data_IF_158599045328
#
_entry.id   IF_158599045328
#
_cell.length_a   1.000
_cell.length_b   1.000
_cell.length_c   1.000
_cell.angle_alpha   90.00
_cell.angle_beta   90.00
_cell.angle_gamma   90.00
#
_symmetry.space_group_name_H-M   'P 1'
#
loop_
_entity.id
_entity.type
_entity.pdbx_description
1 polymer ?
#
# COMPACT_ATOMS: atom_id res chain seq x y z
N UNK A 1 19.90 26.53 1.84
CA UNK A 1 19.09 25.17 2.78
C UNK A 1 20.23 24.59 1.84
N UNK A 2 20.83 23.55 2.47
CA UNK A 2 22.14 22.93 2.04
C UNK A 2 22.21 22.02 1.61
N UNK A 3 22.86 21.15 1.11
CA UNK A 3 22.77 19.76 0.38
C UNK A 3 22.96 18.74 1.14
N UNK A 4 23.61 19.41 2.47
CA UNK A 4 23.59 18.49 3.67
C UNK A 4 22.73 17.63 4.17
N UNK A 5 21.73 18.84 4.45
CA UNK A 5 20.53 18.38 4.86
C UNK A 5 19.68 17.39 4.52
N UNK A 6 19.39 17.31 3.20
CA UNK A 6 18.75 16.80 2.15
C UNK A 6 19.76 15.28 2.15
N UNK A 7 21.00 15.11 2.10
CA UNK A 7 21.27 13.93 2.37
C UNK A 7 21.22 13.25 4.07
N UNK A 8 21.71 14.00 4.72
CA UNK A 8 21.07 13.37 5.91
C UNK A 8 19.59 12.61 6.01
N UNK A 9 18.41 13.57 5.66
CA UNK A 9 17.19 12.51 5.52
C UNK A 9 17.84 11.11 4.69
N UNK A 10 17.52 11.46 3.52
CA UNK A 10 18.29 10.36 2.54
C UNK A 10 18.80 9.13 3.31
N UNK A 11 20.23 9.49 4.82
CA UNK A 11 21.33 8.71 5.40
C UNK A 11 20.02 8.33 6.17
N UNK A 12 19.24 8.33 7.14
CA UNK A 12 18.28 8.29 8.23
C UNK A 12 17.25 7.35 7.30
N UNK A 13 16.32 7.67 6.00
CA UNK A 13 15.50 7.01 5.45
C UNK A 13 16.53 5.39 4.80
N UNK A 14 17.72 5.25 4.70
CA UNK A 14 18.41 3.87 4.12
C UNK A 14 18.54 3.18 5.63
N UNK A 15 18.70 4.03 6.49
CA UNK A 15 18.79 3.44 8.20
C UNK A 15 17.09 2.22 8.16
N UNK A 16 16.07 3.58 8.07
CA UNK A 16 14.76 2.75 8.39
C UNK A 16 14.26 1.62 7.58
N UNK A 17 15.07 2.00 6.40
CA UNK A 17 14.88 0.00 5.07
C UNK A 17 15.28 -0.80 5.64
N UNK A 18 17.03 -0.29 6.14
CA UNK A 18 17.78 -1.46 6.81
C UNK A 18 17.44 -2.13 8.19
N UNK A 19 16.62 -1.39 8.91
CA UNK A 19 16.25 -1.91 10.28
C UNK A 19 15.12 -2.90 10.16
N UNK A 20 14.17 -2.02 9.50
CA UNK A 20 12.70 -2.34 8.76
C UNK A 20 12.85 -4.06 8.11
N UNK A 21 14.10 -3.83 7.63
CA UNK A 21 14.18 -5.62 6.69
C UNK A 21 15.13 -6.20 7.60
N UNK A 22 15.42 -5.60 8.44
CA UNK A 22 16.20 -6.46 9.49
C UNK A 22 15.11 -7.23 10.98
N UNK A 23 13.77 -6.70 10.95
CA UNK A 23 13.01 -7.12 11.83
C UNK A 23 13.25 -6.74 13.33
N UNK A 24 14.29 -5.49 12.79
CA UNK A 24 14.12 -4.32 14.42
C UNK A 24 13.70 -2.80 14.58
N UNK A 25 12.17 -3.51 14.66
CA UNK A 25 11.16 -1.94 14.12
C UNK A 25 11.84 -0.89 15.04
N UNK A 26 11.83 -1.21 16.54
CA UNK A 26 12.65 -0.24 17.49
C UNK A 26 13.13 1.00 16.99
N UNK A 27 14.38 0.83 16.46
CA UNK A 27 15.02 1.68 15.18
C UNK A 27 14.84 2.22 14.17
N UNK A 28 14.11 1.34 13.60
CA UNK A 28 13.49 1.58 12.36
C UNK A 28 11.99 2.70 12.49
N UNK A 29 11.81 2.73 13.67
CA UNK A 29 10.60 3.95 14.43
C UNK A 29 11.31 5.05 14.23
N UNK A 30 12.23 5.24 15.00
CA UNK A 30 12.83 5.63 15.96
C UNK A 30 13.67 7.33 15.44
N UNK A 31 14.55 6.33 13.57
CA UNK A 31 14.67 6.52 11.96
C UNK A 31 13.66 7.46 11.23
N UNK A 32 12.90 6.69 11.68
CA UNK A 32 11.60 6.96 10.50
C UNK A 32 10.82 8.23 11.21
N UNK A 33 10.76 8.36 12.05
CA UNK A 33 10.22 10.31 13.05
C UNK A 33 11.01 10.83 13.03
N UNK A 34 12.37 10.43 13.43
CA UNK A 34 13.47 11.53 13.03
C UNK A 34 13.79 12.31 11.39
N UNK A 35 13.56 11.13 10.15
CA UNK A 35 13.81 11.54 9.17
C UNK A 35 13.02 12.17 8.38
N UNK A 36 11.32 12.25 9.45
CA UNK A 36 9.91 13.26 8.80
C UNK A 36 10.38 14.63 9.15
N UNK A 37 10.41 14.52 10.35
CA UNK A 37 10.90 15.72 11.54
C UNK A 37 12.02 16.56 10.44
N UNK A 38 13.27 15.70 9.89
CA UNK A 38 14.44 16.74 9.27
C UNK A 38 13.58 16.88 7.80
N UNK A 39 12.61 15.79 7.67
CA UNK A 39 12.02 16.64 6.02
C UNK A 39 10.92 18.20 5.73
N UNK A 40 10.31 17.67 6.98
CA UNK A 40 9.86 18.99 7.32
C UNK A 40 10.16 20.14 7.91
N UNK A 41 11.26 19.84 8.18
CA UNK A 41 12.45 21.11 8.66
C UNK A 41 12.75 21.85 7.62
N UNK A 42 12.85 21.12 6.30
CA UNK A 42 13.72 21.30 5.39
C UNK A 42 12.73 22.09 4.00
N UNK A 43 11.52 21.58 4.51
CA UNK A 43 9.70 21.68 3.48
C UNK A 43 10.19 20.79 2.33
N UNK A 44 10.66 19.83 2.42
CA UNK A 44 10.69 18.90 1.22
C UNK A 44 8.75 18.63 0.81
N UNK A 45 8.21 19.09 1.70
CA UNK A 45 6.52 18.73 1.51
C UNK A 45 6.23 19.64 1.04
N UNK A 46 6.78 21.07 0.99
CA UNK A 46 6.13 22.87 0.33
C UNK A 46 6.93 22.48 -0.70
N UNK A 47 6.14 22.96 -2.32
CA UNK A 47 6.38 23.55 -3.29
C UNK A 47 7.32 24.36 -3.33
N UNK A 48 6.86 25.59 -2.79
CA UNK A 48 7.74 26.94 -2.65
C UNK A 48 9.22 26.96 -2.27
N UNK A 49 9.71 26.04 -1.19
CA UNK A 49 11.08 25.67 -0.61
C UNK A 49 11.97 24.58 -1.86
N UNK A 50 11.58 24.21 -2.79
CA UNK A 50 12.01 23.97 -3.70
C UNK A 50 11.97 24.93 -5.11
N UNK A 51 11.40 26.14 -5.07
CA UNK A 51 11.33 26.94 -5.61
C UNK A 51 12.48 27.47 -6.59
N UNK A 52 13.77 27.33 -5.50
CA UNK A 52 14.76 28.07 -5.80
C UNK A 52 15.86 27.36 -6.08
N UNK A 53 15.43 26.34 -6.36
CA UNK A 53 16.42 24.83 -6.50
C UNK A 53 16.62 24.81 -7.75
N UNK A 54 18.06 24.46 -8.62
CA UNK A 54 18.23 23.75 -9.72
C UNK A 54 17.02 22.77 -9.65
N UNK A 55 16.48 22.45 -11.12
CA UNK A 55 15.35 21.46 -11.24
C UNK A 55 15.95 19.86 -11.04
N UNK A 56 16.97 19.66 -11.40
CA UNK A 56 17.61 18.01 -11.04
C UNK A 56 17.42 18.80 -9.07
N UNK A 57 17.88 19.09 -8.27
CA UNK A 57 18.02 19.12 -6.82
C UNK A 57 16.70 19.35 -6.38
N UNK A 58 15.42 19.59 -7.31
CA UNK A 58 14.27 19.83 -7.15
C UNK A 58 13.44 18.60 -7.28
N UNK A 59 13.55 17.86 -8.35
CA UNK A 59 13.21 16.60 -8.73
C UNK A 59 13.61 15.18 -7.17
N UNK A 60 15.34 15.48 -6.78
CA UNK A 60 15.71 15.17 -5.66
C UNK A 60 14.82 14.67 -4.57
N UNK A 61 14.30 16.14 -4.07
CA UNK A 61 13.41 16.75 -2.67
C UNK A 61 12.27 16.21 -3.24
N UNK A 62 11.78 15.92 -4.09
CA UNK A 62 10.14 15.46 -4.36
C UNK A 62 10.20 13.69 -4.49
N UNK A 63 11.55 13.46 -4.36
CA UNK A 63 11.66 11.75 -4.55
C UNK A 63 11.64 11.26 -3.28
N UNK A 64 12.57 12.22 -2.51
CA UNK A 64 13.01 12.05 -1.35
C UNK A 64 11.48 11.99 -0.08
N UNK A 65 10.53 13.35 -0.20
CA UNK A 65 9.85 13.43 0.13
C UNK A 65 8.76 12.03 0.19
N UNK A 66 8.29 11.39 -1.41
CA UNK A 66 7.80 10.39 -1.55
C UNK A 66 8.10 9.48 -1.00
N UNK A 67 9.15 8.95 -0.69
CA UNK A 67 10.14 7.55 -0.31
C UNK A 67 9.64 7.95 1.42
N UNK A 68 9.67 8.79 1.78
CA UNK A 68 9.57 8.98 3.02
C UNK A 68 8.13 8.97 3.53
N UNK A 69 7.43 9.41 2.57
CA UNK A 69 6.17 9.32 2.61
C UNK A 69 5.14 7.54 2.21
N UNK A 70 6.08 6.86 1.57
CA UNK A 70 5.42 5.50 1.52
C UNK A 70 6.00 5.17 2.60
N UNK A 71 7.43 4.83 2.87
CA UNK A 71 7.33 4.45 4.70
C UNK A 71 7.28 4.65 4.88
N UNK A 72 6.35 5.71 5.86
CA UNK A 72 5.70 5.90 6.91
C UNK A 72 4.11 5.30 7.01
N UNK A 73 4.09 5.13 5.18
CA UNK A 73 2.63 4.47 5.71
C UNK A 73 2.53 3.02 5.71
N UNK A 74 3.85 2.38 4.97
CA UNK A 74 4.00 1.49 5.10
C UNK A 74 4.38 1.07 6.70
N UNK A 75 5.56 1.43 7.30
CA UNK A 75 5.35 0.84 9.04
C UNK A 75 4.00 1.53 9.63
N UNK A 76 3.72 3.00 9.48
CA UNK A 76 2.29 2.54 10.13
C UNK A 76 1.08 1.61 9.92
N UNK A 77 0.76 1.02 8.60
CA UNK A 77 -0.19 0.01 8.87
C UNK A 77 0.42 -1.17 9.47
N UNK A 78 2.01 -1.40 8.79
CA UNK A 78 1.79 -3.01 10.30
C UNK A 78 2.21 -2.75 11.12
N UNK A 79 2.69 -1.64 12.12
CA UNK A 79 2.37 -1.46 13.58
C UNK A 79 1.49 -1.06 14.12
N UNK A 80 0.95 -0.40 13.38
CA UNK A 80 -0.16 0.12 14.10
C UNK A 80 0.14 1.39 14.70
N UNK A 81 0.76 1.92 14.52
CA UNK A 81 1.06 3.48 14.53
C UNK A 81 0.61 4.28 13.78
N UNK A 82 0.20 5.68 14.12
CA UNK A 82 -0.09 6.36 13.50
C UNK A 82 0.94 7.27 12.53
N UNK A 83 0.87 7.07 11.52
CA UNK A 83 1.66 8.20 10.33
C UNK A 83 2.05 9.63 10.64
N UNK A 84 3.51 9.68 10.26
CA UNK A 84 3.69 11.20 11.14
C UNK A 84 3.87 12.21 10.07
N UNK A 85 3.18 11.86 8.98
CA UNK A 85 2.35 12.77 7.86
C UNK A 85 1.66 13.21 7.51
N UNK A 86 0.89 14.36 7.83
CA UNK A 86 -0.39 14.34 7.93
C UNK A 86 -0.48 14.56 6.18
N UNK A 87 -1.82 14.37 5.62
CA UNK A 87 -1.76 14.54 3.86
C UNK A 87 -2.34 15.57 3.42
N UNK A 88 -2.99 16.42 4.76
CA UNK A 88 -3.35 18.24 4.46
C UNK A 88 -2.25 19.17 4.56
N UNK A 89 -0.91 17.93 4.70
CA UNK A 89 0.32 19.35 4.57
C UNK A 89 0.90 19.10 3.58
N UNK A 90 0.88 18.55 2.52
CA UNK A 90 1.46 18.16 1.30
C UNK A 90 0.88 19.04 0.24
N UNK A 91 2.05 20.12 0.27
CA UNK A 91 1.82 21.07 -1.52
C UNK A 91 2.77 19.95 -2.59
N UNK A 92 2.78 19.37 -2.49
CA UNK A 92 3.41 18.57 -4.15
C UNK A 92 2.53 17.80 -4.99
N UNK A 93 2.66 18.35 -6.13
CA UNK A 93 2.59 16.88 -7.08
C UNK A 93 2.91 15.63 -6.92
N UNK A 94 2.38 14.81 -7.26
CA UNK A 94 2.29 13.54 -7.12
C UNK A 94 3.00 13.02 -8.39
N UNK A 95 4.29 11.75 -8.47
CA UNK A 95 4.83 11.75 -9.48
C UNK A 95 4.50 11.44 -10.53
N UNK A 96 4.89 12.31 -11.66
CA UNK A 96 3.74 12.04 -13.24
C UNK A 96 4.04 10.41 -13.67
N UNK A 97 2.63 10.58 -13.86
CA UNK A 97 2.56 9.05 -14.66
C UNK A 97 2.91 8.81 -15.94
N UNK A 98 3.43 10.14 -17.07
CA UNK A 98 3.88 9.90 -18.10
C UNK A 98 5.19 10.79 -17.96
N UNK A 99 6.18 10.49 -18.60
CA UNK A 99 7.08 11.18 -18.68
C UNK A 99 8.13 10.75 -19.92
N UNK A 100 8.88 11.72 -20.59
CA UNK A 100 10.33 11.21 -21.45
C UNK A 100 11.35 11.68 -21.41
N UNK A 101 11.93 12.78 -20.18
CA UNK A 101 12.65 12.85 -20.16
C UNK A 101 13.34 12.04 -19.04
N UNK A 102 12.99 11.88 -17.73
CA UNK A 102 13.01 11.21 -16.83
C UNK A 102 12.59 9.84 -16.26
N UNK A 103 12.60 8.72 -16.87
CA UNK A 103 12.55 7.61 -16.57
C UNK A 103 12.27 7.09 -14.84
N UNK A 104 12.98 7.59 -14.56
CA UNK A 104 13.32 7.15 -12.33
C UNK A 104 12.51 6.87 -11.83
N UNK A 105 11.82 5.41 -11.51
CA UNK A 105 10.73 4.82 -11.19
C UNK A 105 9.89 4.47 -11.95
N UNK A 106 10.06 4.58 -13.28
CA UNK A 106 9.39 3.55 -14.52
C UNK A 106 9.82 2.16 -14.51
N UNK A 107 8.87 1.53 -14.64
CA UNK A 107 9.29 -0.29 -15.09
C UNK A 107 8.82 -0.49 -16.71
N UNK A 108 9.15 -1.31 -17.44
CA UNK A 108 9.68 -1.69 -18.53
C UNK A 108 8.82 -3.32 -18.70
N UNK A 109 7.92 -3.32 -19.25
CA UNK A 109 7.02 -4.82 -19.29
C UNK A 109 8.35 -5.43 -20.23
N UNK A 110 8.29 -6.57 -20.37
CA UNK A 110 9.14 -8.12 -21.14
C UNK A 110 8.74 -7.61 -22.71
N UNK A 111 7.50 -6.93 -23.21
CA UNK A 111 7.36 -6.25 -24.54
C UNK A 111 8.31 -5.02 -24.98
N UNK A 112 9.05 -4.60 -24.49
CA UNK A 112 10.28 -3.68 -24.68
C UNK A 112 9.12 -2.35 -24.55
N UNK A 113 7.67 -1.85 -24.68
CA UNK A 113 7.70 -0.35 -24.80
C UNK A 113 6.73 -0.52 -24.25
N UNK A 114 5.90 -1.22 -23.59
CA UNK A 114 4.53 -1.05 -22.14
C UNK A 114 5.40 -0.33 -21.16
N UNK A 115 5.63 0.62 -20.59
CA UNK A 115 5.84 1.38 -19.44
C UNK A 115 4.69 1.60 -18.41
N UNK A 116 5.58 1.81 -17.21
CA UNK A 116 4.84 2.34 -15.99
C UNK A 116 5.63 3.24 -15.26
N UNK A 117 4.85 4.02 -14.62
CA UNK A 117 5.59 4.91 -13.40
C UNK A 117 5.13 3.76 -12.03
N UNK A 118 6.16 3.31 -11.71
CA UNK A 118 6.02 2.00 -10.52
C UNK A 118 6.06 2.95 -9.39
N UNK A 119 6.33 4.10 -8.73
CA UNK A 119 7.32 4.78 -8.05
C UNK A 119 5.37 5.52 -7.67
N UNK A 120 4.97 5.73 -8.93
CA UNK A 120 3.75 6.76 -8.89
C UNK A 120 2.36 5.47 -8.04
N UNK A 121 2.40 4.68 -8.74
CA UNK A 121 2.02 3.29 -8.29
C UNK A 121 1.61 2.93 -6.65
N UNK A 122 3.22 3.07 -6.43
CA UNK A 122 3.47 3.01 -4.94
C UNK A 122 2.78 4.51 -3.79
N UNK A 123 3.45 5.20 -4.59
CA UNK A 123 2.88 6.74 -3.80
C UNK A 123 0.82 6.63 -3.39
N UNK A 124 0.24 6.31 -4.67
CA UNK A 124 -0.98 6.30 -4.89
C UNK A 124 -1.31 5.42 -3.68
N UNK A 125 -0.88 4.27 -3.75
CA UNK A 125 -0.94 2.73 -2.63
C UNK A 125 -1.02 3.48 -1.46
N UNK A 126 0.15 3.99 -0.96
CA UNK A 126 0.44 4.63 0.33
C UNK A 126 -0.38 5.83 0.63
N UNK A 127 -1.17 6.10 -0.14
CA UNK A 127 -2.61 7.50 0.44
C UNK A 127 -3.25 6.42 0.92
N UNK A 128 -3.53 5.22 0.08
CA UNK A 128 -4.77 4.15 0.46
C UNK A 128 -4.63 3.47 1.71
N UNK A 129 -3.01 3.09 1.89
CA UNK A 129 -2.50 2.52 3.27
C UNK A 129 -2.96 3.64 4.33
N UNK A 130 -3.04 4.87 4.32
CA UNK A 130 -3.10 5.81 5.13
C UNK A 130 -4.83 6.09 5.13
N UNK A 131 -6.02 5.53 3.95
CA UNK A 131 -7.13 5.91 4.57
C UNK A 131 -7.89 4.08 4.97
N UNK A 132 -6.76 3.29 4.90
CA UNK A 132 -6.71 1.79 6.02
C UNK A 132 -6.81 2.40 7.31
N UNK A 133 -5.25 3.07 7.61
CA UNK A 133 -4.94 2.99 8.76
C UNK A 133 -6.23 3.79 9.56
N UNK A 134 -6.62 5.02 9.26
CA UNK A 134 -7.55 5.69 9.77
C UNK A 134 -9.11 5.18 9.87
N UNK A 135 -9.41 3.60 9.05
CA UNK A 135 -10.66 3.11 9.44
C UNK A 135 -10.52 1.56 10.00
N UNK A 136 -9.16 1.15 10.33
CA UNK A 136 -8.82 0.10 11.08
C UNK A 136 -8.36 0.80 12.36
N UNK A 137 -7.51 1.41 12.66
CA UNK A 137 -6.39 1.80 13.79
C UNK A 137 -6.31 3.03 14.80
N UNK A 138 -6.71 3.86 13.81
CA UNK A 138 -6.68 5.56 13.96
C UNK A 138 -7.85 5.00 15.40
N UNK A 139 -7.85 6.22 16.31
CA UNK A 139 -8.24 6.63 17.76
C UNK A 139 -9.80 6.80 17.16
N UNK A 140 -10.24 7.69 16.30
CA UNK A 140 -11.46 7.57 16.31
C UNK A 140 -12.40 6.52 15.24
N UNK A 141 -11.45 5.33 14.59
CA UNK A 141 -11.96 4.06 14.09
C UNK A 141 -12.87 3.69 15.49
N UNK A 142 -12.41 3.91 16.34
CA UNK A 142 -13.13 3.13 17.76
C UNK A 142 -14.75 3.59 17.78
N UNK A 143 -14.70 4.58 16.93
CA UNK A 143 -16.20 5.34 17.87
C UNK A 143 -16.80 5.42 16.30
N UNK A 144 -16.53 4.99 15.49
CA UNK A 144 -17.52 5.25 13.99
C UNK A 144 -18.64 4.42 14.39
N UNK A 145 -19.89 4.52 14.00
CA UNK A 145 -21.09 3.76 13.72
C UNK A 145 -20.65 2.65 12.61
N UNK A 146 -21.66 1.75 12.27
CA UNK A 146 -21.61 0.94 11.92
C UNK A 146 -21.75 0.94 10.18
N UNK A 147 -22.97 2.61 9.89
CA UNK A 147 -23.19 2.74 8.39
C UNK A 147 -21.55 3.34 8.36
N UNK A 148 -21.21 4.56 8.96
CA UNK A 148 -19.82 5.20 8.63
C UNK A 148 -18.76 4.17 8.82
N UNK A 149 -18.41 2.89 8.98
CA UNK A 149 -17.52 2.21 8.87
C UNK A 149 -17.75 1.48 7.75
N UNK A 150 -18.98 1.41 7.57
CA UNK A 150 -19.69 0.43 6.07
C UNK A 150 -18.99 1.11 4.93
N UNK A 151 -19.75 2.65 4.79
CA UNK A 151 -19.28 3.40 4.34
C UNK A 151 -17.30 3.64 3.63
N UNK A 152 -17.07 3.98 4.88
CA UNK A 152 -15.27 3.89 4.82
C UNK A 152 -14.55 2.77 4.33
N UNK A 153 -15.29 1.59 4.22
CA UNK A 153 -14.73 0.64 4.14
C UNK A 153 -15.08 -0.04 2.41
N UNK A 154 -16.37 0.41 2.02
CA UNK A 154 -16.58 0.54 0.57
C UNK A 154 -15.73 1.15 0.10
N UNK A 155 -15.65 2.64 0.29
CA UNK A 155 -14.60 3.89 -0.36
C UNK A 155 -13.13 3.59 -0.74
N UNK A 156 -12.55 2.37 0.67
CA UNK A 156 -11.36 1.87 0.27
C UNK A 156 -11.26 0.74 -0.49
N UNK A 157 -12.01 0.29 -0.60
CA UNK A 157 -12.70 -0.90 -1.74
C UNK A 157 -12.58 -0.94 -3.21
N UNK A 158 -13.59 0.40 -3.33
CA UNK A 158 -13.38 0.80 -4.41
C UNK A 158 -12.17 1.75 -5.01
N UNK A 159 -11.49 2.62 -3.88
CA UNK A 159 -10.19 2.97 -4.38
C UNK A 159 -8.98 2.06 -4.61
N UNK A 160 -9.25 1.16 -3.86
CA UNK A 160 -8.08 -0.05 -4.41
C UNK A 160 -8.65 -0.93 -6.01
N UNK A 161 -9.62 -1.01 -6.23
CA UNK A 161 -10.50 -1.20 -7.71
C UNK A 161 -9.73 -0.57 -8.37
N UNK A 162 -9.81 0.77 -8.54
CA UNK A 162 -9.73 2.22 -9.23
C UNK A 162 -8.33 1.68 -9.51
N UNK A 163 -7.29 2.09 -8.57
CA UNK A 163 -5.97 1.69 -8.40
C UNK A 163 -5.29 0.88 -8.93
N UNK A 164 -5.93 -0.29 -9.06
CA UNK A 164 -5.81 -1.95 -9.75
C UNK A 164 -5.81 -1.63 -11.11
N UNK A 165 -7.52 -1.14 -11.87
CA UNK A 165 -7.31 -1.04 -12.92
C UNK A 165 -6.66 -0.37 -13.78
N UNK A 166 -6.02 0.72 -13.04
CA UNK A 166 -5.25 1.54 -13.68
C UNK A 166 -3.27 1.11 -14.16
N UNK A 167 -3.55 -0.16 -13.50
CA UNK A 167 -2.12 -1.04 -13.53
C UNK A 167 -2.26 -1.78 -14.96
N UNK A 168 -1.06 -1.76 -15.94
CA UNK A 168 -0.76 -2.24 -16.79
C UNK A 168 -1.59 -4.09 -17.39
N UNK A 169 -2.04 -4.07 -18.42
CA UNK A 169 -2.17 -5.96 -18.28
C UNK A 169 -0.65 -6.13 -18.15
N UNK A 170 0.07 -5.87 -18.79
CA UNK A 170 1.75 -6.18 -18.43
C UNK A 170 2.23 -6.70 -17.16
N UNK A 171 1.65 -6.00 -16.83
CA UNK A 171 2.22 -5.41 -15.51
C UNK A 171 0.95 -6.58 -14.05
N UNK A 172 0.29 -7.09 -14.93
CA UNK A 172 -0.70 -8.53 -14.12
C UNK A 172 0.13 -9.75 -13.81
N UNK A 173 -0.36 -9.95 -12.84
CA UNK A 173 0.47 -11.38 -12.14
C UNK A 173 0.55 -12.19 -13.36
N UNK A 174 -0.71 -13.00 -13.90
CA UNK A 174 -0.66 -14.22 -15.21
C UNK A 174 0.14 -13.35 -16.01
N UNK A 175 0.77 -12.12 -16.70
CA UNK A 175 1.57 -11.38 -17.74
C UNK A 175 3.09 -11.71 -16.90
N UNK A 176 3.04 -11.59 -16.06
CA UNK A 176 4.09 -10.75 -15.12
C UNK A 176 4.93 -12.91 -14.91
N UNK A 177 4.08 -13.80 -14.80
CA UNK A 177 4.67 -15.20 -15.06
C UNK A 177 4.99 -15.46 -16.24
N UNK A 178 4.72 -15.52 -17.28
CA UNK A 178 5.10 -15.49 -18.62
C UNK A 178 5.94 -14.90 -18.84
N UNK A 179 6.58 -13.68 -18.60
CA UNK A 179 7.38 -13.05 -18.97
C UNK A 179 8.86 -13.33 -18.16
N UNK A 180 8.86 -13.78 -17.21
CA UNK A 180 10.28 -14.78 -16.67
C UNK A 180 10.93 -13.95 -15.97
N UNK A 181 10.77 -12.43 -15.85
CA UNK A 181 11.56 -11.29 -15.25
C UNK A 181 11.57 -11.13 -13.75
N UNK A 182 12.94 -11.93 -13.42
CA UNK A 182 12.92 -12.13 -11.52
C UNK A 182 12.47 -10.37 -10.84
N UNK A 183 13.37 -9.82 -11.61
CA UNK A 183 13.10 -8.39 -11.18
C UNK A 183 11.98 -7.60 -11.05
N UNK A 184 11.26 -7.72 -11.86
CA UNK A 184 9.91 -7.32 -12.19
C UNK A 184 8.99 -8.04 -11.32
N UNK A 185 9.07 -9.42 -10.97
CA UNK A 185 8.29 -10.08 -10.36
C UNK A 185 8.38 -9.62 -8.60
N UNK A 186 9.66 -9.75 -8.40
CA UNK A 186 9.78 -9.25 -7.18
C UNK A 186 9.15 -7.48 -6.79
N UNK A 187 9.36 -6.44 -7.76
CA UNK A 187 8.59 -5.57 -7.16
C UNK A 187 7.36 -5.32 -7.65
N UNK A 188 6.52 -5.96 -8.02
CA UNK A 188 4.84 -6.65 -8.10
C UNK A 188 4.22 -7.22 -7.54
N UNK A 189 5.43 -8.26 -6.79
CA UNK A 189 5.25 -9.03 -5.60
C UNK A 189 4.98 -7.98 -4.35
N UNK A 190 6.06 -7.06 -3.68
CA UNK A 190 5.89 -6.25 -3.23
C UNK A 190 4.73 -4.98 -3.43
N UNK A 191 4.21 -5.09 -4.06
CA UNK A 191 3.12 -4.08 -4.75
C UNK A 191 1.84 -4.53 -4.54
N UNK A 192 1.49 -5.84 -5.07
CA UNK A 192 0.37 -6.54 -4.86
C UNK A 192 0.10 -7.18 -3.05
N UNK A 193 1.37 -7.45 -2.78
CA UNK A 193 1.26 -7.43 -1.03
C UNK A 193 0.91 -6.73 -0.24
N UNK A 194 0.64 -5.59 -0.82
CA UNK A 194 0.73 -4.24 0.10
C UNK A 194 -0.56 -4.41 -0.21
N UNK A 195 -1.38 -4.17 -1.18
CA UNK A 195 -2.74 -3.90 -2.06
C UNK A 195 -3.37 -5.39 -1.41
N UNK A 196 -2.98 -6.55 -1.39
CA UNK A 196 -3.48 -7.53 -0.48
C UNK A 196 -3.74 -7.29 0.87
N UNK A 197 -2.44 -6.80 1.59
CA UNK A 197 -2.71 -6.12 2.99
C UNK A 197 -3.77 -5.48 3.50
N UNK A 198 -4.09 -4.09 2.62
CA UNK A 198 -4.88 -3.18 2.74
C UNK A 198 -6.20 -3.86 2.56
N UNK A 199 -6.79 -5.06 1.51
CA UNK A 199 -8.11 -5.36 1.45
C UNK A 199 -8.41 -6.58 2.70
N UNK A 200 -7.52 -7.17 2.72
CA UNK A 200 -7.61 -8.03 4.38
C UNK A 200 -7.96 -7.38 5.31
N UNK A 201 -7.25 -6.48 5.55
CA UNK A 201 -7.27 -5.72 6.62
C UNK A 201 -8.79 -4.50 7.05
N UNK A 202 -8.96 -4.14 5.53
CA UNK A 202 -10.68 -3.45 5.47
C UNK A 202 -11.23 -4.29 5.59
N UNK A 203 -11.05 -6.25 5.12
CA UNK A 203 -12.12 -7.11 5.30
C UNK A 203 -12.34 -7.68 6.73
N UNK A 204 -11.21 -7.31 7.28
CA UNK A 204 -11.57 -7.94 8.56
C UNK A 204 -11.84 -6.78 9.59
N UNK A 205 -12.08 -5.47 9.39
CA UNK A 205 -12.60 -4.55 9.96
C UNK A 205 -14.33 -4.53 9.67
N UNK A 206 -14.23 -5.00 8.47
CA UNK A 206 -15.62 -5.06 8.04
C UNK A 206 -16.26 -6.12 8.91
N UNK A 207 -15.80 -7.24 8.80
CA UNK A 207 -16.23 -8.43 9.25
C UNK A 207 -16.17 -8.37 11.35
N UNK A 208 -15.35 -7.08 11.93
CA UNK A 208 -15.23 -7.32 12.79
C UNK A 208 -16.65 -6.50 13.55
N UNK A 209 -17.50 -5.59 12.64
CA UNK A 209 -18.60 -4.86 12.57
C UNK A 209 -19.82 -5.92 13.22
N UNK A 210 -20.53 -5.79 14.59
CA UNK A 210 -21.48 -6.58 14.74
C UNK A 210 -22.85 -6.77 13.65
N UNK A 211 -22.74 -6.16 12.83
CA UNK A 211 -23.54 -6.27 12.00
C UNK A 211 -23.58 -7.01 10.91
N UNK A 212 -22.37 -6.67 9.80
CA UNK A 212 -22.09 -7.69 9.05
C UNK A 212 -21.92 -9.34 9.46
N UNK A 213 -21.08 -9.49 10.53
CA UNK A 213 -20.86 -10.27 11.16
C UNK A 213 -22.03 -10.86 11.58
N UNK A 214 -22.95 -10.29 12.26
CA UNK A 214 -24.49 -11.13 12.69
C UNK A 214 -25.05 -11.64 11.46
N UNK A 215 -24.97 -10.87 10.45
CA UNK A 215 -25.29 -10.69 9.08
C UNK A 215 -25.39 -12.37 8.34
N UNK A 216 -23.66 -12.05 8.41
CA UNK A 216 -23.21 -12.94 7.82
C UNK A 216 -23.10 -14.53 8.40
N UNK A 217 -23.29 -14.70 9.98
CA UNK A 217 -23.63 -15.80 11.02
C UNK A 217 -24.84 -16.21 10.62
N UNK A 218 -25.96 -15.25 10.93
CA UNK A 218 -27.13 -15.42 10.21
C UNK A 218 -27.87 -16.15 9.10
N UNK A 219 -27.17 -15.48 8.01
CA UNK A 219 -27.17 -16.67 6.62
C UNK A 219 -26.63 -18.02 6.83
N UNK A 220 -25.19 -18.03 7.63
CA UNK A 220 -24.52 -18.85 8.02
C UNK A 220 -25.49 -20.47 8.33
N UNK A 221 -25.81 -19.76 9.41
CA UNK A 221 -27.41 -20.63 10.54
C UNK A 221 -28.06 -21.11 9.60
N UNK A 222 -28.91 -20.29 8.63
CA UNK A 222 -30.12 -20.30 7.63
C UNK A 222 -29.45 -21.40 6.70
N UNK A 223 -28.24 -21.31 6.40
CA UNK A 223 -27.60 -22.22 5.51
C UNK A 223 -27.04 -23.70 6.32
N UNK A 224 -27.13 -23.79 7.31
CA UNK A 224 -26.65 -24.82 8.07
C UNK A 224 -27.93 -25.95 8.48
N UNK A 225 -28.84 -24.75 9.01
CA UNK A 225 -30.59 -25.41 8.89
C UNK A 225 -31.25 -25.90 7.35
N UNK A 226 -30.62 -25.40 6.64
CA UNK A 226 -31.13 -25.85 4.87
C UNK A 226 -30.95 -27.06 5.07
N UNK A 227 -29.69 -27.20 4.91
CA UNK A 227 -28.41 -28.66 4.47
C UNK A 227 -29.26 -29.91 5.96
N UNK A 228 -29.40 -29.57 7.33
CA UNK A 228 -29.90 -30.14 7.99
C UNK A 228 -31.62 -30.81 7.96
N UNK A 229 -32.29 -30.15 7.18
CA UNK A 229 -33.56 -30.58 6.45
C UNK A 229 -33.34 -30.76 5.03
N UNK A 230 -32.34 -31.73 4.81
CA UNK A 230 -32.01 -32.31 3.37
C UNK A 230 -32.13 -31.58 2.36
N UNK A 231 -32.09 -30.47 2.06
CA UNK A 231 -32.43 -29.53 0.42
C UNK A 231 -30.90 -29.52 0.32
N UNK A 232 -31.05 -29.68 -0.86
CA UNK A 232 -30.03 -29.22 -2.01
C UNK A 232 -29.72 -27.79 -1.98
N UNK A 233 -28.65 -27.27 -1.36
CA UNK A 233 -28.20 -26.05 -1.49
C UNK A 233 -26.58 -25.62 -2.37
N UNK A 234 -26.39 -25.11 -2.89
CA UNK A 234 -25.37 -24.76 -3.44
C UNK A 234 -24.29 -24.32 -2.66
N UNK A 235 -23.67 -23.14 -2.48
CA UNK A 235 -22.84 -22.72 -1.57
C UNK A 235 -23.10 -22.12 -0.30
N UNK A 236 -22.25 -22.28 0.70
CA UNK A 236 -22.06 -21.53 1.99
C UNK A 236 -21.99 -20.02 1.61
N UNK A 237 -22.38 -19.13 2.55
CA UNK A 237 -22.47 -17.75 2.41
C UNK A 237 -21.23 -17.13 2.83
N UNK A 238 -20.71 -16.13 2.62
CA UNK A 238 -19.39 -15.59 2.56
C UNK A 238 -19.64 -14.22 3.04
N UNK A 239 -18.14 -13.82 3.75
CA UNK A 239 -18.15 -12.46 4.52
C UNK A 239 -17.95 -11.57 3.14
N UNK A 240 -18.58 -10.25 2.95
CA UNK A 240 -18.81 -9.39 2.15
C UNK A 240 -17.24 -9.75 1.65
N UNK A 241 -17.27 -9.64 -0.11
CA UNK A 241 -16.16 -8.99 -0.33
C UNK A 241 -14.76 -10.36 -0.44
N UNK A 242 -15.21 -11.42 0.28
CA UNK A 242 -14.83 -12.28 0.49
C UNK A 242 -13.67 -13.22 -0.42
N UNK A 243 -14.51 -13.37 -1.68
CA UNK A 243 -14.07 -13.94 -2.82
C UNK A 243 -13.18 -13.24 -3.71
N UNK A 244 -13.65 -11.67 -4.03
CA UNK A 244 -12.46 -10.88 -4.22
C UNK A 244 -11.49 -10.83 -3.60
N UNK A 245 -10.86 -11.20 -2.52
CA UNK A 245 -10.01 -11.36 -1.18
C UNK A 245 -9.18 -12.78 -1.58
N UNK A 246 -10.18 -13.73 -1.62
CA UNK A 246 -9.75 -15.10 -2.03
C UNK A 246 -8.79 -15.30 -3.38
N UNK A 247 -9.58 -14.51 -4.37
CA UNK A 247 -9.09 -14.47 -5.78
C UNK A 247 -7.70 -13.90 -5.80
N UNK A 248 -7.73 -12.54 -5.24
CA UNK A 248 -6.15 -12.04 -5.15
C UNK A 248 -5.09 -12.77 -4.48
N UNK A 249 -5.66 -13.19 -3.54
CA UNK A 249 -4.55 -13.72 -2.58
C UNK A 249 -3.96 -15.28 -3.56
N UNK A 250 -5.09 -16.01 -4.39
CA UNK A 250 -4.55 -16.91 -5.32
C UNK A 250 -3.52 -16.59 -6.12
N UNK A 251 -3.86 -15.63 -7.10
CA UNK A 251 -2.95 -14.74 -7.64
C UNK A 251 -1.93 -14.19 -7.14
N UNK A 252 -1.84 -13.74 -5.97
CA UNK A 252 -0.47 -13.11 -5.54
C UNK A 252 0.38 -14.64 -4.86
N UNK A 253 -0.39 -15.61 -4.74
CA UNK A 253 0.77 -16.80 -4.37
C UNK A 253 0.91 -17.39 -5.47
N UNK A 254 0.79 -17.21 -6.46
CA UNK A 254 1.80 -17.69 -7.22
C UNK A 254 2.94 -16.86 -8.30
N UNK A 255 2.70 -15.79 -8.32
CA UNK A 255 3.60 -14.62 -8.06
C UNK A 255 4.92 -14.63 -7.06
N UNK A 256 3.89 -14.69 -5.75
CA UNK A 256 5.32 -14.83 -4.65
C UNK A 256 6.32 -16.52 -5.00
N UNK A 257 5.34 -17.16 -5.34
CA UNK A 257 6.46 -18.27 -5.65
C UNK A 257 7.73 -18.66 -6.75
N UNK A 258 7.32 -17.31 -7.41
CA UNK A 258 8.28 -17.12 -8.59
C UNK A 258 9.89 -16.24 -7.73
N UNK A 259 9.17 -15.20 -6.98
CA UNK A 259 10.43 -14.47 -6.08
C UNK A 259 11.36 -15.67 -4.89
N UNK A 260 12.69 -15.23 -5.06
CA UNK A 260 13.84 -16.33 -4.37
C UNK A 260 13.63 -15.65 -2.71
N UNK A 261 13.27 -17.05 -2.39
CA UNK A 261 13.15 -17.13 -0.37
C UNK A 261 13.99 -16.64 0.49
N UNK A 262 14.94 -16.01 -0.26
CA UNK A 262 15.92 -15.14 0.21
C UNK A 262 16.26 -13.18 0.50
N UNK A 263 14.61 -13.02 -0.35
CA UNK A 263 14.43 -11.70 0.19
C UNK A 263 14.04 -11.51 1.22
N UNK A 264 14.68 -10.56 1.45
CA UNK A 264 14.78 -9.65 3.14
C UNK A 264 13.05 -8.84 3.00
N UNK A 265 12.79 -8.43 1.81
CA UNK A 265 11.88 -8.03 2.17
C UNK A 265 10.11 -8.98 2.23
N UNK A 266 10.66 -10.64 2.10
CA UNK A 266 9.26 -11.63 2.22
C UNK A 266 9.89 -12.56 3.28
N UNK A 267 11.09 -12.41 3.78
CA UNK A 267 11.33 -13.17 4.94
C UNK A 267 10.80 -13.51 6.33
N UNK A 268 9.62 -13.36 6.12
CA UNK A 268 8.40 -13.01 7.25
C UNK A 268 7.45 -14.34 7.20
#
# INVERSE_FOLDING_TARGET
MRETDLVNVQILLGLVVLFWAADDSGPALVFMGTAMRLAHRIGLQVRKSSQKCSPTLALQRNRVFWIAYILDRDISLQSGLAPVQLDSEIDLDMPPAETTDDLAGFVFAADGYTKMNYFRARVELARIQGSVYDCVYSTPAQNLDIEERAEKSARIAYMLDDWSSRIPLEFHTATLLRSCSSELSRYFCMLYSTSLSCRALTSVASASDSFHYSDWVQRLQEYGGKIAAGQVVSHAPVPYRWHALADASRDYMRLFETVETKDLFFSR
#
